data_IF_605428057387
#
_entry.id   IF_605428057387
#
_cell.length_a   1.000
_cell.length_b   1.000
_cell.length_c   1.000
_cell.angle_alpha   90.00
_cell.angle_beta   90.00
_cell.angle_gamma   90.00
#
_symmetry.space_group_name_H-M   'P 1'
#
loop_
_entity.id
_entity.type
_entity.pdbx_description
1 polymer ?
#
# COMPACT_ATOMS: atom_id res chain seq x y z
N UNK A 1 -7.79 -8.92 2.36
CA UNK A 1 -8.19 -8.88 1.09
C UNK A 1 -9.87 -9.61 0.63
N UNK A 2 -10.43 -8.64 -0.05
CA UNK A 2 -11.84 -9.25 -0.32
C UNK A 2 -11.74 -10.61 -1.15
N UNK A 3 -12.53 -11.89 -1.48
CA UNK A 3 -12.88 -12.54 -1.97
C UNK A 3 -12.06 -12.89 -3.30
N UNK A 4 -12.42 -11.39 -4.32
CA UNK A 4 -12.17 -10.94 -5.67
C UNK A 4 -11.31 -10.66 -5.55
N UNK A 5 -10.18 -10.07 -4.79
CA UNK A 5 -9.08 -9.66 -4.25
C UNK A 5 -8.85 -7.65 -4.93
N UNK A 6 -9.95 -7.40 -4.68
CA UNK A 6 -10.14 -5.78 -5.36
C UNK A 6 -10.07 -5.06 -4.15
N UNK A 7 -10.10 -5.30 -3.04
CA UNK A 7 -10.19 -4.57 -1.77
C UNK A 7 -9.28 -4.90 -0.93
N UNK A 8 -8.84 -4.25 0.35
CA UNK A 8 -7.75 -4.46 1.17
C UNK A 8 -9.08 -4.49 2.16
N UNK A 9 -9.07 -5.61 3.31
CA UNK A 9 -9.75 -5.63 4.29
C UNK A 9 -9.27 -5.53 5.48
N UNK A 10 -9.93 -4.62 6.22
CA UNK A 10 -9.24 -4.20 7.65
C UNK A 10 -10.17 -5.73 8.62
N UNK A 11 -9.11 -6.22 9.01
CA UNK A 11 -9.16 -7.13 9.83
C UNK A 11 -10.33 -6.89 10.98
N UNK A 12 -10.06 -5.93 11.66
CA UNK A 12 -10.82 -5.73 12.92
C UNK A 12 -12.32 -5.03 12.56
N UNK A 13 -12.66 -4.45 11.82
CA UNK A 13 -14.10 -3.97 11.31
C UNK A 13 -14.42 -4.27 10.06
N UNK A 14 -13.75 -4.90 9.08
CA UNK A 14 -14.17 -5.52 8.03
C UNK A 14 -14.15 -4.09 6.94
N UNK A 15 -13.62 -2.96 6.95
CA UNK A 15 -13.86 -1.81 6.06
C UNK A 15 -13.39 -1.86 4.76
N UNK A 16 -13.43 -1.47 3.89
CA UNK A 16 -13.32 -2.07 2.23
C UNK A 16 -12.10 -0.44 1.88
N UNK A 17 -10.84 -0.95 1.46
CA UNK A 17 -9.82 0.03 1.22
C UNK A 17 -9.80 -0.38 -0.28
N UNK A 18 -9.64 0.88 -1.29
CA UNK A 18 -9.19 0.71 -2.93
C UNK A 18 -7.84 0.40 -2.69
N UNK A 19 -7.39 -0.53 -3.75
CA UNK A 19 -5.74 -1.03 -3.53
C UNK A 19 -4.97 0.32 -4.23
N UNK A 20 -5.87 1.30 -5.02
CA UNK A 20 -4.91 2.28 -5.62
C UNK A 20 -4.74 3.41 -4.91
N UNK A 21 -5.63 3.83 -4.40
CA UNK A 21 -5.55 4.96 -3.48
C UNK A 21 -5.72 4.67 -1.75
N UNK A 22 -6.47 3.32 -1.62
CA UNK A 22 -6.24 3.23 -0.17
C UNK A 22 -7.23 3.86 0.51
N UNK A 23 -8.22 4.48 -0.52
CA UNK A 23 -9.45 5.17 0.04
C UNK A 23 -10.87 3.88 0.66
N UNK A 24 -11.35 4.36 1.80
CA UNK A 24 -12.03 3.46 2.39
C UNK A 24 -13.48 3.73 1.55
N UNK A 25 -14.14 2.78 1.21
CA UNK A 25 -15.13 2.78 0.75
C UNK A 25 -16.38 2.05 1.55
N UNK A 26 -16.17 1.95 2.34
CA UNK A 26 -17.03 0.80 3.16
C UNK A 26 -16.49 0.41 4.56
N UNK A 27 -17.36 0.58 5.48
CA UNK A 27 -17.29 0.50 7.24
C UNK A 27 -16.96 1.88 7.61
N UNK A 28 -16.69 1.94 8.86
CA UNK A 28 -16.13 2.58 9.88
C UNK A 28 -15.80 3.32 9.77
N UNK A 29 -14.79 3.36 8.83
CA UNK A 29 -13.55 4.34 8.22
C UNK A 29 -13.92 5.22 7.24
N UNK A 30 -15.03 5.54 6.76
CA UNK A 30 -15.58 6.10 5.55
C UNK A 30 -15.01 7.96 5.76
N UNK A 31 -14.40 8.04 4.87
CA UNK A 31 -13.53 9.11 4.61
C UNK A 31 -11.68 9.26 5.21
N UNK A 32 -11.52 7.97 5.51
CA UNK A 32 -9.97 8.22 5.27
C UNK A 32 -9.34 7.30 4.31
N UNK A 33 -7.95 7.14 4.15
CA UNK A 33 -7.57 6.67 3.45
C UNK A 33 -5.94 5.87 4.06
N UNK A 34 -5.81 4.84 3.81
CA UNK A 34 -4.17 4.12 3.99
C UNK A 34 -3.22 5.43 3.23
N UNK A 35 -2.07 5.19 3.75
CA UNK A 35 -1.03 5.63 3.32
C UNK A 35 0.02 5.01 2.32
N UNK A 36 -0.21 5.65 1.03
CA UNK A 36 0.67 4.92 -0.49
C UNK A 36 1.96 4.25 -0.10
N UNK A 37 2.36 3.07 -0.55
CA UNK A 37 3.79 2.95 -0.53
C UNK A 37 4.18 3.03 -1.88
N UNK A 38 5.12 4.02 -2.13
CA UNK A 38 5.13 3.61 -3.83
C UNK A 38 6.93 2.63 -3.74
N UNK A 39 5.95 2.18 -5.22
CA UNK A 39 6.94 1.03 -5.25
C UNK A 39 7.09 0.73 -7.04
N UNK A 40 8.30 -0.02 -7.49
CA UNK A 40 8.65 0.00 -8.87
C UNK A 40 8.89 -1.31 -9.05
N UNK A 41 7.95 -1.82 -10.49
CA UNK A 41 8.77 -3.42 -10.57
C UNK A 41 9.58 -3.39 -11.94
N UNK A 42 11.29 -3.70 -11.50
CA UNK A 42 11.82 -4.11 -12.47
C UNK A 42 12.54 -5.32 -12.25
N UNK A 43 12.78 -6.06 -13.46
CA UNK A 43 13.84 -7.53 -13.41
C UNK A 43 12.67 -8.43 -12.77
N UNK A 44 11.31 -8.76 -12.73
CA UNK A 44 10.67 -9.50 -12.49
C UNK A 44 9.95 -9.52 -10.54
N UNK A 45 10.93 -8.28 -10.04
CA UNK A 45 11.08 -8.02 -8.61
C UNK A 45 10.58 -6.53 -8.12
N UNK A 46 10.16 -7.00 -7.33
CA UNK A 46 8.84 -5.78 -6.72
C UNK A 46 9.86 -4.96 -5.77
N UNK A 47 9.81 -3.62 -5.79
CA UNK A 47 11.15 -2.63 -5.07
C UNK A 47 9.77 -1.58 -4.18
N UNK A 48 9.94 -1.48 -2.83
CA UNK A 48 9.37 -0.51 -2.38
C UNK A 48 10.47 0.59 -2.40
N UNK A 49 9.98 2.05 -2.59
CA UNK A 49 10.86 3.15 -2.19
C UNK A 49 10.96 3.62 -0.94
N UNK A 50 11.70 3.45 -0.25
CA UNK A 50 11.95 4.60 0.86
C UNK A 50 11.55 6.12 0.38
N UNK A 51 10.47 6.31 0.68
CA UNK A 51 10.40 8.16 0.94
C UNK A 51 11.46 8.55 1.98
N UNK A 52 12.67 9.47 1.91
CA UNK A 52 13.21 9.68 2.87
C UNK A 52 12.86 11.22 3.23
N UNK A 53 12.99 11.71 4.45
CA UNK A 53 12.43 12.71 4.98
C UNK A 53 12.08 13.81 4.41
N UNK A 54 13.31 14.36 2.91
CA UNK A 54 12.87 15.52 1.98
C UNK A 54 12.29 15.16 0.72
N UNK A 55 11.31 13.82 0.70
CA UNK A 55 10.68 13.21 -0.55
C UNK A 55 11.76 13.10 -2.36
N UNK A 56 12.90 13.26 -1.59
CA UNK A 56 13.52 12.19 -2.79
C UNK A 56 13.80 11.02 -2.55
N UNK A 57 13.43 10.53 -4.35
CA UNK A 57 13.41 9.03 -4.25
C UNK A 57 15.07 8.33 -4.29
N UNK A 58 15.13 7.99 -3.23
CA UNK A 58 16.81 7.57 -3.17
C UNK A 58 16.82 6.02 -3.73
N UNK A 59 17.19 5.69 -5.04
CA UNK A 59 17.51 4.28 -5.25
C UNK A 59 18.35 3.13 -4.11
N UNK A 60 18.96 4.37 -3.06
CA UNK A 60 20.14 3.58 -2.51
C UNK A 60 19.44 2.48 -0.95
N UNK A 61 17.74 2.20 -1.22
CA UNK A 61 17.61 1.47 -0.03
C UNK A 61 16.44 0.57 -0.37
N UNK A 62 17.26 -0.59 -1.20
CA UNK A 62 16.25 -1.86 -1.72
C UNK A 62 16.14 -2.38 0.30
N UNK A 63 15.15 -2.35 0.56
CA UNK A 63 14.79 -3.22 2.03
C UNK A 63 14.37 -4.27 1.42
N UNK A 64 15.40 -5.56 0.93
CA UNK A 64 15.07 -6.65 0.95
C UNK A 64 14.25 -7.12 2.07
N UNK A 65 12.80 -6.98 1.74
CA UNK A 65 11.74 -7.27 2.53
C UNK A 65 11.45 -8.95 2.47
N UNK A 66 12.31 -9.66 2.95
CA UNK A 66 12.13 -10.93 3.10
C UNK A 66 10.76 -11.20 3.66
N UNK A 67 9.98 -11.53 3.39
CA UNK A 67 8.13 -12.48 3.64
C UNK A 67 8.76 -13.48 4.05
#
# INVERSE_FOLDING_TARGET
MNADKTYIICSTHGALFRIQDGTCVSGPCTGAALTVVPNIVENDKIYLMCLDSEGEHSRSKFANFDI
#
